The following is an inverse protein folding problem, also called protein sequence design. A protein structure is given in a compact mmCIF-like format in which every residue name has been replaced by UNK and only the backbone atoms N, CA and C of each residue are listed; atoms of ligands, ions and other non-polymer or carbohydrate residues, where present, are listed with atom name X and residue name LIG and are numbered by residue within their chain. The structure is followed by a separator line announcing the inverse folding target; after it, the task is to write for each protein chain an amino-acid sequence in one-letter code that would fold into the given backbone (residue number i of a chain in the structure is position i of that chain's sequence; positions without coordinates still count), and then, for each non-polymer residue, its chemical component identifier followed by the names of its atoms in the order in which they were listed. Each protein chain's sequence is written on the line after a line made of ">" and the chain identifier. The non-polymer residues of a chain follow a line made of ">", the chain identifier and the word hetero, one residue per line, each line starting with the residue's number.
data_IF_355042822428
#
_entry.id   IF_355042822428
#
_cell.length_a   1.000
_cell.length_b   1.000
_cell.length_c   1.000
_cell.angle_alpha   90.00
_cell.angle_beta   90.00
_cell.angle_gamma   90.00
#
_symmetry.space_group_name_H-M   'P 1'
#
loop_
_entity.id
_entity.type
_entity.pdbx_description
1 polymer ?
#
# COMPACT_ATOMS: atom_id res chain seq x y z
N UNK A 1 -9.67 12.78 -20.11
CA UNK A 1 -8.67 12.29 -20.12
C UNK A 1 -7.81 11.85 -18.86
N UNK A 2 -7.34 12.75 -18.51
CA UNK A 2 -6.97 12.77 -16.80
C UNK A 2 -7.88 12.18 -16.10
N UNK A 3 -9.40 11.93 -15.90
CA UNK A 3 -9.93 11.53 -14.86
C UNK A 3 -9.94 9.78 -15.00
N UNK A 4 -10.22 9.48 -16.26
CA UNK A 4 -9.36 7.91 -16.25
C UNK A 4 -8.10 7.56 -15.70
N UNK A 5 -7.36 8.39 -15.66
CA UNK A 5 -6.06 8.13 -15.11
C UNK A 5 -5.84 7.90 -13.51
N UNK A 6 -6.80 9.62 -13.19
CA UNK A 6 -7.21 9.19 -11.48
C UNK A 6 -7.81 8.51 -11.03
N UNK A 7 -8.64 7.52 -11.84
CA UNK A 7 -9.40 6.94 -11.11
C UNK A 7 -8.64 5.45 -11.59
N UNK A 8 -8.00 4.89 -12.49
CA UNK A 8 -6.81 3.76 -12.83
C UNK A 8 -5.50 3.93 -11.40
N UNK A 9 -5.39 5.18 -11.33
CA UNK A 9 -4.42 5.58 -10.39
C UNK A 9 -5.38 4.91 -8.88
N UNK A 10 -6.69 4.82 -8.50
CA UNK A 10 -7.07 5.09 -7.27
C UNK A 10 -7.46 3.51 -7.61
N UNK A 11 -7.91 2.92 -8.11
CA UNK A 11 -7.91 1.55 -8.70
C UNK A 11 -6.54 0.88 -7.87
N UNK A 12 -5.65 1.36 -8.74
CA UNK A 12 -4.28 0.69 -8.73
C UNK A 12 -4.17 1.06 -7.22
N UNK A 13 -3.65 1.70 -6.55
CA UNK A 13 -3.36 1.65 -5.13
C UNK A 13 -4.47 0.99 -4.63
N UNK A 14 -5.87 0.93 -5.09
CA UNK A 14 -7.00 0.25 -4.02
C UNK A 14 -6.52 -1.28 -3.96
N UNK A 15 -6.15 -1.76 -5.34
CA UNK A 15 -5.53 -3.01 -5.08
C UNK A 15 -4.55 -3.15 -4.45
N UNK A 16 -3.48 -2.55 -4.91
CA UNK A 16 -2.14 -2.34 -3.75
C UNK A 16 -2.35 -2.50 -2.51
N UNK A 17 -3.33 -1.65 -1.47
CA UNK A 17 -3.52 -1.79 -0.50
C UNK A 17 -4.07 -3.13 0.17
N UNK A 18 -5.07 -3.83 -0.81
CA UNK A 18 -5.49 -5.10 -0.66
C UNK A 18 -4.28 -6.30 -0.49
N UNK A 19 -3.37 -6.16 -1.96
CA UNK A 19 -2.04 -6.93 -1.64
C UNK A 19 -1.31 -7.02 -0.59
N UNK A 20 -1.02 -6.10 0.22
CA UNK A 20 -0.46 -5.60 1.19
C UNK A 20 -0.89 -6.59 2.54
N UNK A 21 -2.45 -5.93 2.41
CA UNK A 21 -3.37 -6.46 3.97
C UNK A 21 -3.04 -8.38 3.51
N UNK A 22 -3.52 -8.60 1.93
CA UNK A 22 -3.54 -10.18 2.16
C UNK A 22 -2.18 -10.76 2.27
N UNK A 23 -0.70 -9.85 2.01
CA UNK A 23 0.29 -10.10 2.35
C UNK A 23 0.49 -10.65 4.02
N UNK A 24 -0.19 -10.19 4.43
CA UNK A 24 -0.13 -10.20 6.14
C UNK A 24 -0.71 -11.51 6.46
N UNK A 25 -2.41 -11.79 5.88
CA UNK A 25 -3.00 -12.72 6.36
C UNK A 25 -1.60 -14.02 6.07
N UNK A 26 -1.16 -14.25 4.54
CA UNK A 26 -0.67 -14.95 4.04
C UNK A 26 0.63 -15.23 5.11
N UNK A 27 1.46 -14.13 5.49
CA UNK A 27 2.44 -14.41 6.59
C UNK A 27 1.84 -14.72 8.05
N UNK A 28 0.82 -14.51 8.19
CA UNK A 28 0.38 -15.08 9.57
C UNK A 28 0.19 -16.71 9.74
N UNK A 29 -0.10 -16.90 8.26
CA UNK A 29 -0.64 -18.19 8.61
C UNK A 29 0.55 -19.54 8.01
N UNK A 30 1.66 -18.75 7.44
CA UNK A 30 2.77 -19.07 7.29
C UNK A 30 3.23 -19.49 7.98
N UNK A 31 3.43 -18.37 9.05
CA UNK A 31 4.13 -18.75 10.02
C UNK A 31 3.56 -19.89 11.22
N UNK A 32 2.46 -20.04 11.23
CA UNK A 32 1.83 -21.06 12.13
C UNK A 32 1.80 -22.37 11.25
N UNK A 33 2.02 -22.80 10.04
CA UNK A 33 2.38 -23.65 9.49
C UNK A 33 3.76 -24.16 9.87
N UNK A 34 4.79 -23.32 10.05
CA UNK A 34 6.30 -23.43 10.08
C UNK A 34 6.72 -23.94 11.23
N UNK A 35 5.81 -23.77 12.66
CA UNK A 35 5.72 -24.58 13.74
C UNK A 35 4.92 -25.68 13.58
N UNK A 36 3.94 -26.29 12.29
CA UNK A 36 4.03 -27.99 12.12
C UNK A 36 5.15 -28.43 11.28
N UNK A 37 6.00 -27.83 10.78
CA UNK A 37 7.12 -28.19 9.75
C UNK A 37 6.65 -28.23 8.72
N UNK A 38 5.72 -27.14 7.98
CA UNK A 38 5.03 -27.52 6.68
C UNK A 38 5.44 -26.22 5.98
N UNK A 39 6.57 -26.21 5.04
CA UNK A 39 6.68 -24.72 4.49
C UNK A 39 5.63 -24.25 3.55
N UNK A 40 4.93 -24.14 4.55
CA UNK A 40 3.39 -23.46 3.60
C UNK A 40 4.10 -22.16 2.80
N UNK A 41 5.27 -21.90 2.35
CA UNK A 41 5.37 -20.98 1.77
C UNK A 41 5.64 -19.42 1.76
N UNK A 42 6.16 -20.08 3.20
CA UNK A 42 7.23 -18.93 3.80
C UNK A 42 8.64 -18.15 3.55
N UNK A 43 9.00 -19.48 2.46
CA UNK A 43 10.45 -18.76 1.56
C UNK A 43 9.97 -18.59 0.46
N UNK A 44 8.82 -18.03 -0.23
CA UNK A 44 8.02 -17.85 -1.19
C UNK A 44 7.43 -16.19 -0.32
N UNK A 45 7.14 -16.58 -0.06
CA UNK A 45 6.72 -14.57 0.95
C UNK A 45 7.99 -14.06 0.86
N UNK A 46 9.08 -14.42 1.30
CA UNK A 46 10.32 -13.53 1.42
C UNK A 46 10.91 -13.29 0.43
N UNK A 47 10.88 -14.24 -0.55
CA UNK A 47 11.25 -13.90 -1.89
C UNK A 47 10.30 -12.67 -2.75
N UNK A 48 8.85 -12.78 -2.37
CA UNK A 48 7.85 -11.61 -3.12
C UNK A 48 8.02 -10.49 -1.81
N UNK A 49 8.96 -10.58 -0.94
CA UNK A 49 8.62 -9.44 -0.07
C UNK A 49 9.74 -8.24 -0.82
N UNK A 50 11.24 -8.45 -1.33
CA UNK A 50 11.59 -7.50 -2.15
C UNK A 50 10.93 -7.04 -3.30
N UNK A 51 10.78 -7.78 -4.35
CA UNK A 51 10.32 -7.58 -5.50
C UNK A 51 8.68 -7.06 -5.65
N UNK A 52 8.29 -7.33 -4.84
CA UNK A 52 6.30 -7.38 -5.09
C UNK A 52 5.99 -6.14 -3.17
N UNK A 53 6.68 -6.82 -2.41
CA UNK A 53 5.82 -5.66 -1.21
C UNK A 53 6.70 -4.77 -0.70
N UNK A 54 7.84 -4.44 -1.03
CA UNK A 54 8.13 -3.47 -0.96
C UNK A 54 8.19 -2.10 -1.79
N UNK A 55 8.23 -2.37 -2.82
CA UNK A 55 7.70 -1.40 -3.76
C UNK A 55 6.15 -1.49 -3.18
N UNK A 56 5.62 -1.78 -3.26
CA UNK A 56 4.12 -1.82 -2.99
C UNK A 56 3.89 -0.60 -1.31
N UNK A 57 4.13 -1.13 -0.73
CA UNK A 57 4.46 -0.07 0.54
C UNK A 57 5.12 1.00 0.41
N UNK A 58 6.30 1.08 -0.75
CA UNK A 58 6.75 2.65 -0.99
C UNK A 58 5.77 3.46 -1.61
N UNK A 59 5.13 2.29 -2.56
CA UNK A 59 3.52 3.68 -3.27
C UNK A 59 2.34 3.90 -2.04
N UNK A 60 2.41 3.31 -1.37
CA UNK A 60 1.27 3.38 -0.18
C UNK A 60 1.99 4.89 0.12
N UNK A 61 3.38 4.74 0.49
CA UNK A 61 3.64 5.46 1.64
C UNK A 61 3.45 6.98 1.13
N UNK A 62 4.40 7.14 -0.30
CA UNK A 62 4.22 7.91 -1.50
C UNK A 62 2.77 8.15 -1.61
N UNK A 63 1.59 7.50 -2.05
CA UNK A 63 0.76 8.16 -1.88
C UNK A 63 -0.19 9.10 -0.42
N UNK A 64 0.18 8.39 0.59
CA UNK A 64 -0.20 9.15 1.76
C UNK A 64 0.29 10.14 2.06
N UNK A 65 1.82 10.60 1.54
CA UNK A 65 2.17 11.70 1.66
C UNK A 65 2.15 12.62 1.40
N UNK A 66 1.80 12.36 -0.43
CA UNK A 66 1.42 13.14 -1.39
C UNK A 66 0.48 13.48 -0.83
N UNK A 67 -0.84 12.67 -0.51
CA UNK A 67 -1.91 13.50 0.11
C UNK A 67 -1.82 14.44 0.87
N UNK A 68 -1.21 13.68 2.29
CA UNK A 68 -0.80 14.42 3.40
C UNK A 68 -0.38 16.16 3.09
N UNK A 69 0.77 15.88 1.73
CA UNK A 69 1.10 17.41 1.88
C UNK A 69 -0.10 18.08 0.92
N UNK A 70 -0.81 17.82 -0.08
CA UNK A 70 -1.94 18.61 -0.92
C UNK A 70 -2.57 19.07 0.31
N UNK A 71 -3.09 18.59 1.12
CA UNK A 71 -4.00 18.48 1.64
C UNK A 71 -3.96 19.29 3.08
N UNK A 72 -2.70 20.01 3.38
CA UNK A 72 -2.02 20.56 4.16
C UNK A 72 -1.73 22.06 3.60
N UNK A 73 -1.43 22.11 2.07
CA UNK A 73 -1.07 23.01 1.54
C UNK A 73 -2.79 23.97 1.00
N UNK A 74 -3.45 23.18 0.98
CA UNK A 74 -4.73 23.52 0.74
C UNK A 74 -5.62 23.84 1.47
N UNK A 75 -5.43 23.21 3.19
CA UNK A 75 -6.00 23.68 4.26
C UNK A 75 -5.22 25.36 4.15
N UNK A 76 -3.79 25.48 4.37
CA UNK A 76 -3.19 26.81 4.62
C UNK A 76 -3.58 27.72 3.30
N UNK A 77 -4.09 27.33 2.49
CA UNK A 77 -4.58 28.48 0.66
C UNK A 77 -6.13 29.03 1.94
N UNK A 78 -7.19 27.95 1.94
CA UNK A 78 -8.60 28.11 2.13
C UNK A 78 -8.33 28.92 3.17
N UNK A 79 -7.17 29.09 4.77
CA UNK A 79 -7.42 29.59 5.94
C UNK A 79 -7.20 30.91 5.21
N UNK A 80 -6.51 31.37 4.53
CA UNK A 80 -6.15 32.84 3.67
C UNK A 80 -7.21 33.52 2.87
N UNK A 81 -7.97 32.68 2.27
CA UNK A 81 -9.14 33.21 1.78
C UNK A 81 -10.54 33.93 2.46
N UNK A 82 -10.29 33.55 3.86
CA UNK A 82 -11.51 33.57 4.84
C UNK A 82 -11.42 34.64 5.96
N UNK A 83 -10.36 35.17 5.58
CA UNK A 83 -10.35 36.94 5.96
C UNK A 83 -10.17 38.22 4.92
#
# INVERSE_FOLDING_TARGET
>A
MKDKLLSWLNLFLMADVFVVLFSFFWLAIAVLGRSMNLSLGLDLWYKLWEPVFTPAIGLLMGGALLSGLISQINKRLRARDSQ
#
